data_IF_077707726787
#
_entry.id   IF_077707726787
#
_cell.length_a   1.000
_cell.length_b   1.000
_cell.length_c   1.000
_cell.angle_alpha   90.00
_cell.angle_beta   90.00
_cell.angle_gamma   90.00
#
_symmetry.space_group_name_H-M   'P 1'
#
loop_
_entity.id
_entity.type
_entity.pdbx_description
1 polymer ?
#
# COMPACT_ATOMS: atom_id res chain seq x y z
N UNK A 1 -10.03 -27.00 -15.02
CA UNK A 1 -8.97 -25.97 -15.04
C UNK A 1 -9.75 -25.66 -17.27
N UNK A 2 -9.62 -24.42 -17.45
CA UNK A 2 -10.22 -24.26 -18.99
C UNK A 2 -8.87 -23.49 -19.70
N UNK A 3 -8.53 -23.66 -20.68
CA UNK A 3 -7.60 -23.03 -21.59
C UNK A 3 -8.76 -22.11 -22.30
N UNK A 4 -8.69 -21.06 -22.54
CA UNK A 4 -9.09 -19.96 -23.25
C UNK A 4 -7.93 -20.01 -24.78
N UNK A 5 -8.87 -20.02 -25.59
CA UNK A 5 -8.16 -19.96 -27.28
C UNK A 5 -7.37 -19.16 -27.43
N UNK A 6 -6.89 -17.97 -26.44
CA UNK A 6 -6.34 -17.40 -26.58
C UNK A 6 -4.41 -17.46 -25.95
N UNK A 7 -4.73 -18.72 -25.27
CA UNK A 7 -3.31 -19.07 -24.16
C UNK A 7 -3.64 -18.74 -23.15
N UNK A 8 -4.28 -18.21 -22.42
CA UNK A 8 -4.18 -17.49 -21.16
C UNK A 8 -4.95 -18.67 -20.33
N UNK A 9 -4.24 -18.93 -19.44
CA UNK A 9 -4.61 -19.67 -18.31
C UNK A 9 -5.37 -18.86 -17.69
N UNK A 10 -6.51 -18.91 -17.10
CA UNK A 10 -7.57 -18.08 -15.96
C UNK A 10 -7.83 -18.99 -15.05
N UNK A 11 -6.48 -19.05 -13.83
CA UNK A 11 -6.44 -19.21 -12.48
C UNK A 11 -7.40 -18.70 -11.72
N UNK A 12 -8.37 -19.17 -11.77
CA UNK A 12 -9.24 -18.47 -10.56
C UNK A 12 -9.15 -19.58 -9.74
N UNK A 13 -9.15 -18.33 -7.96
CA UNK A 13 -9.08 -19.33 -7.08
C UNK A 13 -7.58 -19.47 -6.41
N UNK A 14 -6.03 -18.84 -7.20
CA UNK A 14 -4.75 -19.37 -6.47
C UNK A 14 -5.19 -18.91 -5.13
N UNK A 15 -4.99 -18.16 -4.52
CA UNK A 15 -4.99 -17.06 -3.31
C UNK A 15 -6.05 -17.98 -2.58
N UNK A 16 -6.74 -19.02 -2.38
CA UNK A 16 -7.65 -19.13 -0.88
C UNK A 16 -7.47 -20.99 -1.56
N UNK A 17 -6.52 -21.62 -2.13
CA UNK A 17 -5.90 -22.72 -1.83
C UNK A 17 -4.60 -23.07 -1.27
N UNK A 18 -3.85 -22.18 -1.24
CA UNK A 18 -2.45 -22.08 -0.53
C UNK A 18 -2.58 -21.37 1.37
N UNK A 19 -2.41 -22.18 2.08
CA UNK A 19 -2.91 -21.82 3.41
C UNK A 19 -1.66 -20.14 4.09
N UNK A 20 -2.82 -19.43 4.58
CA UNK A 20 -1.96 -18.42 5.03
C UNK A 20 -0.88 -18.37 6.13
N UNK A 21 -0.75 -19.35 6.50
CA UNK A 21 0.33 -20.10 7.57
C UNK A 21 1.05 -21.00 6.68
N UNK A 22 2.15 -20.78 5.90
CA UNK A 22 3.29 -21.50 5.10
C UNK A 22 4.38 -20.90 6.11
N UNK A 23 5.63 -21.23 5.88
CA UNK A 23 6.74 -20.94 6.21
C UNK A 23 7.70 -20.01 5.45
N UNK A 24 8.60 -19.30 5.78
CA UNK A 24 8.56 -17.81 5.44
C UNK A 24 9.20 -17.78 3.82
N UNK A 25 9.38 -18.76 3.34
CA UNK A 25 10.35 -19.27 2.11
C UNK A 25 9.36 -19.62 1.03
N UNK A 26 8.49 -20.43 1.42
CA UNK A 26 6.94 -21.05 0.67
C UNK A 26 6.34 -19.69 0.79
N UNK A 27 6.08 -18.85 1.57
CA UNK A 27 5.43 -16.79 1.49
C UNK A 27 6.27 -16.66 0.47
N UNK A 28 7.60 -16.67 0.81
CA UNK A 28 8.20 -15.63 -0.31
C UNK A 28 8.31 -16.04 -1.97
N UNK A 29 7.82 -17.46 -1.82
CA UNK A 29 8.04 -18.07 -3.52
C UNK A 29 6.80 -17.55 -4.33
N UNK A 30 5.30 -17.95 -3.38
CA UNK A 30 4.12 -17.74 -3.01
C UNK A 30 3.70 -16.27 -3.91
N UNK A 31 4.16 -15.21 -3.36
CA UNK A 31 4.26 -14.02 -3.71
C UNK A 31 4.72 -13.83 -4.82
N UNK A 32 5.90 -14.18 -4.97
CA UNK A 32 7.13 -14.06 -6.26
C UNK A 32 6.10 -14.61 -7.34
N UNK A 33 5.90 -15.83 -6.97
CA UNK A 33 4.82 -16.19 -8.24
C UNK A 33 3.70 -15.67 -8.48
N UNK A 34 2.74 -15.22 -7.40
CA UNK A 34 1.47 -14.59 -8.15
C UNK A 34 2.07 -12.83 -8.98
N UNK A 35 3.20 -12.42 -7.68
CA UNK A 35 3.20 -10.93 -9.15
C UNK A 35 3.72 -11.19 -10.45
N UNK A 36 4.68 -11.83 -10.55
CA UNK A 36 5.12 -12.71 -11.87
C UNK A 36 3.79 -12.78 -12.74
N UNK A 37 3.04 -13.79 -12.56
CA UNK A 37 1.48 -13.85 -13.45
C UNK A 37 0.75 -12.97 -13.31
N UNK A 38 1.07 -12.11 -12.48
CA UNK A 38 -0.06 -10.23 -12.88
C UNK A 38 0.27 -9.66 -13.81
N UNK A 39 -0.21 -9.66 -14.97
CA UNK A 39 -0.10 -9.05 -16.03
C UNK A 39 -0.94 -8.35 -16.36
N UNK A 40 -0.95 -6.90 -16.86
CA UNK A 40 -1.78 -5.93 -16.91
C UNK A 40 -2.49 -6.47 -18.73
N UNK A 41 -3.86 -5.81 -18.51
CA UNK A 41 -3.97 -6.28 -19.91
C UNK A 41 -3.30 -4.67 -21.26
N UNK A 42 -3.04 -5.08 -22.30
CA UNK A 42 -2.31 -4.62 -23.08
C UNK A 42 -2.89 -2.97 -23.15
N UNK A 43 -4.14 -2.73 -23.22
CA UNK A 43 -5.05 -1.53 -23.05
C UNK A 43 -4.33 -0.63 -21.84
N UNK A 44 -4.05 -0.85 -20.62
CA UNK A 44 -3.80 -0.71 -19.44
C UNK A 44 -2.36 -0.15 -19.49
N UNK A 45 -1.38 -1.37 -20.04
CA UNK A 45 -0.01 -0.92 -20.30
C UNK A 45 0.27 -0.05 -21.41
N UNK A 46 -0.42 0.62 -22.51
CA UNK A 46 -0.27 1.36 -23.24
C UNK A 46 -0.56 2.58 -22.82
N UNK A 47 -1.73 2.78 -21.78
CA UNK A 47 -2.21 3.98 -21.23
C UNK A 47 -0.82 4.66 -20.41
N UNK A 48 -0.13 3.35 -19.39
CA UNK A 48 0.53 3.84 -18.40
C UNK A 48 1.61 3.89 -19.14
N UNK A 49 2.07 3.71 -20.31
CA UNK A 49 3.33 3.53 -20.73
C UNK A 49 3.91 5.15 -22.09
N UNK A 50 2.74 5.62 -21.84
CA UNK A 50 2.00 7.25 -22.32
C UNK A 50 2.29 8.25 -22.00
N UNK A 51 1.83 7.51 -20.16
CA UNK A 51 1.80 8.21 -19.28
C UNK A 51 3.46 8.56 -18.27
N UNK A 52 4.03 7.32 -18.75
CA UNK A 52 5.60 7.44 -17.99
C UNK A 52 6.16 8.22 -19.04
N UNK A 53 6.34 8.18 -20.14
CA UNK A 53 7.12 8.96 -21.23
C UNK A 53 6.69 10.16 -21.07
N UNK A 54 5.90 10.68 -20.66
CA UNK A 54 4.98 12.24 -20.62
C UNK A 54 5.75 12.45 -19.59
N UNK A 55 6.00 11.78 -18.60
CA UNK A 55 6.43 12.31 -17.02
C UNK A 55 8.27 12.90 -16.83
N UNK A 56 8.47 11.44 -18.08
CA UNK A 56 10.19 11.56 -17.91
C UNK A 56 10.77 12.34 -18.94
N UNK A 57 9.71 12.38 -19.95
CA UNK A 57 10.58 13.37 -20.87
C UNK A 57 10.10 15.18 -20.06
N UNK A 58 9.83 15.43 -19.67
CA UNK A 58 9.79 16.61 -18.85
C UNK A 58 11.12 16.74 -17.78
N UNK A 59 11.07 15.64 -16.73
CA UNK A 59 11.99 15.98 -15.91
C UNK A 59 11.91 14.03 -15.33
N UNK A 60 13.34 14.17 -14.80
CA UNK A 60 13.06 12.86 -13.92
C UNK A 60 12.02 13.01 -12.44
N UNK A 61 11.55 11.90 -12.01
CA UNK A 61 10.55 11.78 -11.37
C UNK A 61 10.01 10.65 -9.74
N UNK A 62 9.45 11.21 -8.78
CA UNK A 62 9.19 10.37 -7.95
C UNK A 62 7.90 10.01 -7.79
N UNK A 63 7.38 8.03 -8.21
CA UNK A 63 6.46 8.01 -7.91
C UNK A 63 5.91 7.68 -6.40
N UNK A 64 4.93 7.94 -5.49
CA UNK A 64 4.96 7.54 -3.88
C UNK A 64 3.42 7.08 -3.64
N UNK A 65 3.53 5.91 -3.66
CA UNK A 65 2.41 5.40 -3.56
C UNK A 65 1.77 5.63 -1.07
N UNK A 66 1.02 6.59 -0.86
CA UNK A 66 0.48 6.65 0.53
C UNK A 66 -1.00 6.21 0.78
N UNK A 67 -0.45 5.25 1.86
CA UNK A 67 -1.91 4.65 2.44
C UNK A 67 -1.83 5.42 3.79
N UNK A 68 -2.86 6.62 3.58
CA UNK A 68 -3.05 7.55 4.73
C UNK A 68 -4.13 6.89 5.25
N UNK A 69 -4.67 5.81 5.34
CA UNK A 69 -6.27 6.18 4.63
C UNK A 69 -6.32 5.10 6.61
N UNK A 70 -7.63 5.70 7.11
CA UNK A 70 -8.33 5.25 8.31
C UNK A 70 -8.14 3.88 8.47
N UNK A 71 -8.51 2.91 7.49
CA UNK A 71 -8.58 1.20 8.11
C UNK A 71 -7.04 0.88 8.10
N UNK A 72 -5.86 1.83 7.94
CA UNK A 72 -4.42 1.08 7.63
C UNK A 72 -4.36 0.97 9.14
N UNK A 73 -4.32 2.15 9.87
CA UNK A 73 -4.60 2.60 11.00
C UNK A 73 -4.69 1.44 12.32
N UNK A 74 -6.17 1.32 11.91
CA UNK A 74 -6.95 0.33 12.37
C UNK A 74 -6.62 -1.34 12.65
N UNK A 75 -5.84 -1.81 11.39
CA UNK A 75 -5.41 -2.84 10.82
C UNK A 75 -4.16 -3.14 11.89
N UNK A 76 -3.48 -1.99 11.80
CA UNK A 76 -2.08 -2.09 11.67
C UNK A 76 -2.19 -1.79 13.39
N UNK A 77 -2.48 -1.35 14.12
CA UNK A 77 -3.47 -0.68 15.17
C UNK A 77 -1.21 -0.07 16.23
N UNK A 78 -1.41 0.91 15.13
CA UNK A 78 -0.38 1.64 15.16
C UNK A 78 -0.84 3.36 15.40
N UNK A 79 0.02 4.32 16.20
CA UNK A 79 -0.41 5.66 16.60
C UNK A 79 -0.27 6.14 14.49
N UNK A 80 -1.23 7.25 14.60
CA UNK A 80 -1.40 7.72 13.37
C UNK A 80 -0.10 9.14 12.98
N UNK A 81 0.15 9.05 14.29
CA UNK A 81 1.30 10.59 13.94
C UNK A 81 0.42 11.96 14.12
N UNK A 82 -0.82 12.25 13.91
CA UNK A 82 -1.87 13.18 13.91
C UNK A 82 -2.04 13.98 15.51
N UNK A 83 -2.97 13.35 16.18
CA UNK A 83 -3.44 13.74 17.46
C UNK A 83 -4.45 12.49 18.19
N UNK A 84 -4.17 12.44 19.66
CA UNK A 84 -4.75 11.45 20.54
C UNK A 84 -6.25 11.25 19.92
N UNK A 85 -7.05 12.05 19.19
CA UNK A 85 -8.27 12.07 19.21
C UNK A 85 -8.33 10.33 17.77
N UNK A 86 -7.69 11.11 17.02
CA UNK A 86 -7.36 9.63 15.84
C UNK A 86 -6.86 8.85 16.23
N UNK A 87 -5.90 8.84 17.28
CA UNK A 87 -5.02 7.69 17.26
C UNK A 87 -6.47 6.87 18.41
N UNK A 88 -7.12 7.31 19.38
CA UNK A 88 -8.62 6.98 20.02
C UNK A 88 -9.74 6.13 18.96
N UNK A 89 -9.59 6.95 18.12
CA UNK A 89 -10.77 6.63 16.84
C UNK A 89 -10.29 5.72 16.36
N UNK A 90 -9.19 5.39 15.63
CA UNK A 90 -8.48 3.78 15.14
C UNK A 90 -8.24 3.09 16.05
N UNK A 91 -7.67 3.20 17.45
CA UNK A 91 -7.94 2.36 18.88
C UNK A 91 -9.62 1.53 19.05
N UNK A 92 -10.33 2.29 18.94
CA UNK A 92 -11.86 1.63 19.54
C UNK A 92 -12.56 1.22 18.28
N UNK A 93 -11.99 2.18 16.67
CA UNK A 93 -12.87 1.04 15.22
C UNK A 93 -11.76 -0.75 15.81
N UNK A 94 -10.49 -0.56 15.67
CA UNK A 94 -9.82 -2.24 15.78
C UNK A 94 -10.38 -2.72 17.01
N UNK A 95 -11.27 -2.44 18.31
CA UNK A 95 -12.15 -3.31 19.52
C UNK A 95 -13.21 -3.62 18.95
N UNK A 96 -14.12 -2.36 18.04
CA UNK A 96 -14.98 -3.08 17.34
C UNK A 96 -14.97 -4.25 16.44
N UNK A 97 -13.89 -4.16 15.21
CA UNK A 97 -13.41 -5.35 14.72
C UNK A 97 -12.04 -5.96 14.44
N UNK A 98 -12.34 -6.79 15.48
CA UNK A 98 -10.78 -7.45 16.15
C UNK A 98 -10.66 -8.44 14.51
N UNK A 99 -11.16 -8.72 13.70
CA UNK A 99 -11.25 -9.76 12.46
C UNK A 99 -10.29 -8.87 11.80
N UNK A 100 -9.94 -7.39 11.84
CA UNK A 100 -9.72 -6.93 10.74
C UNK A 100 -8.15 -6.39 10.85
N UNK A 101 -7.89 -6.82 12.35
CA UNK A 101 -6.45 -6.60 12.87
C UNK A 101 -5.41 -7.82 12.54
N UNK A 102 -4.49 -7.46 11.68
CA UNK A 102 -3.91 -8.22 11.18
C UNK A 102 -2.85 -8.08 11.98
N UNK A 103 -2.67 -7.40 13.27
CA UNK A 103 -1.92 -7.69 14.54
C UNK A 103 -1.89 -8.86 14.73
N UNK A 104 -1.27 -10.07 15.15
CA UNK A 104 -1.61 -11.13 15.54
C UNK A 104 -0.65 -10.90 16.84
N UNK A 105 0.14 -10.06 17.31
CA UNK A 105 0.95 -10.25 17.96
C UNK A 105 0.30 -8.75 19.33
N UNK A 106 0.76 -9.42 20.79
CA UNK A 106 0.62 -8.09 21.96
C UNK A 106 1.57 -7.43 21.86
N UNK A 107 2.07 -6.54 21.18
CA UNK A 107 3.22 -5.77 21.03
C UNK A 107 2.42 -4.15 20.96
N UNK A 108 3.05 -3.32 21.95
CA UNK A 108 2.65 -2.11 21.76
C UNK A 108 2.81 -1.47 20.49
N UNK A 109 1.91 -0.37 20.18
CA UNK A 109 2.65 0.48 19.13
C UNK A 109 3.65 1.20 18.95
N UNK A 110 4.08 1.65 19.85
CA UNK A 110 6.09 1.71 19.68
C UNK A 110 6.66 0.70 19.23
N UNK A 111 6.79 -0.37 20.05
CA UNK A 111 7.26 -2.01 19.52
C UNK A 111 7.03 -2.35 18.22
N UNK A 112 6.01 -1.84 17.78
CA UNK A 112 5.09 -2.04 16.41
C UNK A 112 6.40 -1.05 15.40
N UNK A 113 6.44 -0.01 15.77
CA UNK A 113 7.29 1.10 15.29
C UNK A 113 8.61 0.67 14.83
N UNK A 114 9.42 0.25 16.11
CA UNK A 114 10.37 -0.56 16.41
C UNK A 114 10.64 -1.37 15.37
N UNK A 115 9.89 -2.20 15.76
CA UNK A 115 10.18 -3.50 14.57
C UNK A 115 9.52 -3.73 12.88
N UNK A 116 9.58 -2.31 12.58
CA UNK A 116 9.15 -1.81 11.14
C UNK A 116 7.55 -2.37 10.80
N UNK A 117 6.70 -2.50 11.26
CA UNK A 117 5.39 -2.99 11.53
C UNK A 117 4.57 -2.14 11.53
N UNK A 118 4.96 -0.55 11.84
CA UNK A 118 3.92 0.87 11.20
C UNK A 118 4.30 1.16 10.22
N UNK A 119 3.12 1.71 9.36
CA UNK A 119 3.65 2.77 8.23
C UNK A 119 4.20 4.30 8.16
N UNK A 120 4.77 4.52 7.34
CA UNK A 120 5.07 6.05 7.56
C UNK A 120 3.88 7.06 8.32
N UNK A 121 4.48 7.66 8.86
CA UNK A 121 2.85 8.89 9.27
C UNK A 121 3.03 9.98 8.09
N UNK A 122 2.37 11.00 8.09
CA UNK A 122 1.95 11.97 7.26
C UNK A 122 3.10 12.86 7.77
N UNK A 123 3.71 13.27 8.53
CA UNK A 123 4.92 13.71 9.48
C UNK A 123 6.01 13.42 8.47
N UNK A 124 6.31 12.27 9.12
CA UNK A 124 7.79 11.16 8.67
C UNK A 124 7.75 11.13 6.65
N UNK A 125 6.30 10.95 6.16
CA UNK A 125 7.04 10.69 4.83
C UNK A 125 6.51 12.20 4.10
N UNK A 126 6.39 13.26 4.46
CA UNK A 126 6.56 14.88 4.05
C UNK A 126 8.30 15.19 4.52
N UNK A 127 8.77 14.51 5.84
CA UNK A 127 10.10 14.61 5.96
C UNK A 127 11.14 13.66 5.04
N UNK A 128 10.70 12.34 4.54
CA UNK A 128 11.02 11.36 3.68
C UNK A 128 11.27 12.44 1.91
N UNK A 129 10.30 12.50 1.95
CA UNK A 129 9.70 13.29 0.60
C UNK A 129 10.63 14.74 0.88
N UNK A 130 10.70 15.80 1.73
CA UNK A 130 11.87 17.02 1.66
C UNK A 130 13.26 16.46 1.70
N UNK A 131 13.52 15.37 2.00
CA UNK A 131 15.06 14.76 2.05
C UNK A 131 15.18 14.10 0.60
N UNK A 132 14.32 13.20 0.17
CA UNK A 132 14.94 12.91 -1.36
C UNK A 132 14.92 14.09 -1.94
N UNK A 133 13.79 15.15 -1.89
CA UNK A 133 13.92 16.14 -3.13
C UNK A 133 15.52 17.24 -2.78
N UNK A 134 16.02 17.18 -1.62
CA UNK A 134 17.17 18.02 -1.66
C UNK A 134 18.14 17.15 -2.54
N UNK A 135 18.07 15.99 -2.39
CA UNK A 135 19.37 14.91 -3.72
C UNK A 135 18.85 14.91 -4.21
N UNK A 136 17.73 15.21 -5.41
CA UNK A 136 17.40 15.20 -6.85
C UNK A 136 17.38 17.25 -7.49
N UNK A 137 17.70 17.19 -8.28
CA UNK A 137 17.84 18.41 -8.93
C UNK A 137 15.76 19.08 -9.03
N UNK A 138 16.02 20.76 -9.10
CA UNK A 138 14.48 21.06 -8.69
C UNK A 138 13.54 21.17 -9.78
N UNK A 139 13.91 19.76 -10.52
CA UNK A 139 13.03 19.34 -11.63
C UNK A 139 12.05 18.50 -11.33
N UNK A 140 12.04 17.61 -10.43
CA UNK A 140 11.58 16.63 -9.76
C UNK A 140 9.65 16.59 -9.36
N UNK A 141 9.74 15.77 -10.38
CA UNK A 141 7.62 15.74 -10.59
C UNK A 141 7.29 14.41 -9.25
N UNK A 142 6.57 15.04 -8.60
CA UNK A 142 6.23 13.97 -7.57
C UNK A 142 4.58 13.39 -7.81
N UNK A 143 4.48 12.24 -8.31
CA UNK A 143 3.02 11.94 -8.61
C UNK A 143 2.64 10.97 -7.19
N UNK A 144 1.35 11.04 -6.35
CA UNK A 144 1.24 10.45 -5.24
C UNK A 144 -0.40 10.15 -5.58
N UNK A 145 -0.75 8.94 -6.30
CA UNK A 145 -2.35 8.19 -6.37
C UNK A 145 -2.29 8.18 -4.84
N UNK A 146 -3.26 8.72 -4.71
CA UNK A 146 -4.50 8.75 -3.59
C UNK A 146 -5.73 7.62 -3.92
N UNK A 147 -5.93 6.48 -2.88
CA UNK A 147 -6.71 5.92 -3.11
C UNK A 147 -7.87 6.96 -2.37
N UNK A 148 -8.66 8.04 -2.43
CA UNK A 148 -9.85 8.75 -2.02
C UNK A 148 -11.03 8.37 -1.88
N UNK A 149 -11.40 6.85 -1.00
CA UNK A 149 -12.72 7.43 -0.59
C UNK A 149 -12.89 8.11 1.05
N UNK A 150 -12.58 9.80 0.29
CA UNK A 150 -13.00 10.50 1.03
C UNK A 150 -14.16 10.88 0.73
N UNK A 151 -15.23 10.20 1.65
CA UNK A 151 -16.61 10.76 1.74
C UNK A 151 -16.83 12.52 2.07
N UNK A 152 -17.44 13.10 0.61
CA UNK A 152 -16.97 14.60 0.86
C UNK A 152 -17.84 15.51 1.57
N UNK A 153 -18.09 15.00 3.27
CA UNK A 153 -19.41 15.43 3.60
C UNK A 153 -18.05 15.72 5.48
N UNK A 154 -17.05 16.06 5.77
CA UNK A 154 -16.59 16.61 6.94
C UNK A 154 -15.46 17.83 6.41
N UNK A 155 -16.08 18.56 5.63
CA UNK A 155 -15.72 20.20 5.56
C UNK A 155 -17.19 21.12 5.64
N UNK A 156 -18.05 20.95 6.10
CA UNK A 156 -19.08 21.97 6.73
C UNK A 156 -18.98 22.28 8.21
#
# INVERSE_FOLDING_TARGET
MQFNRDGVLLLRRLDSRLSKDLPSDLQKLRCKAAFEALKFSPRVMEIWKKLAERMRSKCPYIALHLRLEKDVWVITSCLTGLSSKYDEIARLEGIKRPELLTAKSTLTPNERKLAGLCPLNAKEVTRLVSELLFFFTINTILYCPMNSNLSQNELR
#
